data_IF_785638637940
#
_entry.id   IF_785638637940
#
_cell.length_a   1.000
_cell.length_b   1.000
_cell.length_c   1.000
_cell.angle_alpha   90.00
_cell.angle_beta   90.00
_cell.angle_gamma   90.00
#
_symmetry.space_group_name_H-M   'P 1'
#
loop_
_entity.id
_entity.type
_entity.pdbx_description
1 polymer ?
#
# COMPACT_ATOMS: atom_id res chain seq x y z
N UNK A 1 -3.84 -9.19 -12.23
CA UNK A 1 -4.17 -8.20 -12.85
C UNK A 1 -5.18 -7.10 -12.72
N UNK A 2 -5.02 -5.67 -12.22
CA UNK A 2 -6.39 -4.90 -12.18
C UNK A 2 -5.73 -3.90 -13.06
N UNK A 3 -6.95 -3.74 -14.20
CA UNK A 3 -6.93 -2.53 -14.56
C UNK A 3 -7.87 -0.79 -14.52
N UNK A 4 -7.42 -0.15 -14.41
CA UNK A 4 -7.95 1.03 -13.99
C UNK A 4 -7.90 2.38 -15.64
N UNK A 5 -8.62 3.28 -15.28
CA UNK A 5 -8.09 4.26 -16.09
C UNK A 5 -6.96 4.46 -16.48
N UNK A 6 -6.21 4.87 -15.67
CA UNK A 6 -4.43 5.20 -15.53
C UNK A 6 -3.22 4.35 -15.52
N UNK A 7 -4.13 3.15 -14.99
CA UNK A 7 -3.20 2.25 -13.81
C UNK A 7 -2.90 1.09 -14.49
N UNK A 8 -2.15 0.02 -14.08
CA UNK A 8 -2.30 -1.39 -13.82
C UNK A 8 -1.30 -2.02 -12.68
N UNK A 9 -2.22 -2.73 -12.09
CA UNK A 9 -1.92 -3.21 -10.80
C UNK A 9 -1.44 -5.07 -11.17
N UNK A 10 -0.30 -4.99 -10.50
CA UNK A 10 -0.30 -6.59 -10.82
C UNK A 10 1.10 -7.12 -10.11
N UNK A 11 1.16 -8.32 -9.85
CA UNK A 11 2.23 -9.03 -8.94
C UNK A 11 3.26 -8.76 -9.72
N UNK A 12 4.17 -8.14 -8.15
CA UNK A 12 5.32 -8.36 -8.46
C UNK A 12 6.25 -8.95 -8.93
N UNK A 13 7.60 -8.51 -9.53
CA UNK A 13 8.60 -9.86 -9.94
C UNK A 13 9.57 -9.45 -10.00
N UNK A 14 10.81 -10.35 -9.65
CA UNK A 14 11.89 -10.47 -9.37
C UNK A 14 12.74 -8.88 -10.29
N UNK A 15 11.96 -8.66 -11.48
CA UNK A 15 12.51 -7.38 -12.24
C UNK A 15 12.47 -6.53 -11.49
N UNK A 16 11.51 -6.13 -10.53
CA UNK A 16 10.91 -5.00 -9.72
C UNK A 16 11.88 -4.46 -9.12
N UNK A 17 12.59 -5.93 -8.41
CA UNK A 17 13.66 -5.61 -7.02
C UNK A 17 14.32 -4.23 -6.82
N UNK A 18 15.10 -4.05 -8.34
CA UNK A 18 15.75 -2.68 -8.31
C UNK A 18 15.06 -1.41 -7.57
N UNK A 19 14.27 -1.52 -8.81
CA UNK A 19 13.00 -0.16 -8.50
C UNK A 19 12.38 -0.30 -6.83
N UNK A 20 12.27 -1.04 -6.28
CA UNK A 20 11.74 -0.94 -5.28
C UNK A 20 12.85 -0.78 -3.96
N UNK A 21 14.00 -1.30 -4.18
CA UNK A 21 15.59 -1.01 -3.41
C UNK A 21 15.58 0.19 -3.73
N UNK A 22 15.70 0.89 -4.31
CA UNK A 22 15.55 2.22 -4.71
C UNK A 22 14.45 3.22 -4.16
N UNK A 23 13.61 3.08 -4.08
CA UNK A 23 12.23 3.42 -3.45
C UNK A 23 12.48 3.57 -2.10
N UNK A 24 12.67 1.81 -1.43
CA UNK A 24 13.43 1.97 0.09
C UNK A 24 14.51 2.50 0.90
N UNK A 25 15.48 2.97 0.13
CA UNK A 25 16.61 3.73 0.02
C UNK A 25 16.32 5.61 0.03
N UNK A 26 15.26 5.79 -0.72
CA UNK A 26 14.61 7.36 -0.86
C UNK A 26 14.02 8.04 0.91
N UNK A 27 14.69 8.96 1.19
CA UNK A 27 13.82 9.63 2.37
C UNK A 27 12.62 9.79 2.40
N UNK A 28 12.37 10.05 0.92
CA UNK A 28 11.15 10.78 0.48
C UNK A 28 9.96 9.83 0.47
N UNK A 29 10.14 8.49 -0.10
CA UNK A 29 9.51 7.96 -0.27
C UNK A 29 8.97 7.22 1.06
N UNK A 30 9.87 6.62 2.16
CA UNK A 30 10.14 6.15 3.01
C UNK A 30 9.54 6.86 4.69
N UNK A 31 9.35 8.02 4.47
CA UNK A 31 9.21 9.65 5.11
C UNK A 31 8.40 8.92 6.29
N UNK A 32 6.79 8.72 5.70
CA UNK A 32 6.15 7.67 7.12
C UNK A 32 5.93 6.12 7.17
N UNK A 33 6.84 5.57 6.35
CA UNK A 33 7.26 3.85 6.60
C UNK A 33 8.27 4.17 7.97
N UNK A 34 9.36 3.23 7.42
CA UNK A 34 10.14 3.21 8.39
C UNK A 34 11.23 3.59 8.78
N UNK A 35 11.75 4.17 7.50
CA UNK A 35 12.68 5.34 7.36
C UNK A 35 13.32 4.45 5.95
N UNK A 36 14.64 5.01 5.83
CA UNK A 36 15.51 4.44 4.30
C UNK A 36 16.28 3.06 5.02
N UNK A 37 16.15 2.44 4.13
CA UNK A 37 16.21 0.61 4.12
C UNK A 37 17.57 0.55 3.25
N UNK A 38 18.73 -0.19 4.11
CA UNK A 38 19.93 -0.74 3.31
C UNK A 38 19.18 -2.03 2.16
N UNK A 39 20.44 -2.10 0.82
CA UNK A 39 19.45 -3.11 -0.05
C UNK A 39 19.40 -4.43 0.54
N UNK A 40 19.78 -5.25 1.53
CA UNK A 40 19.45 -6.08 2.01
C UNK A 40 18.06 -6.18 2.96
N UNK A 41 17.90 -5.17 3.52
CA UNK A 41 16.19 -4.70 4.45
C UNK A 41 15.48 -4.67 3.31
N UNK A 42 15.89 -4.22 2.27
CA UNK A 42 14.73 -3.86 1.13
C UNK A 42 14.47 -5.24 0.56
N UNK A 43 15.64 -5.98 0.13
CA UNK A 43 15.73 -7.59 0.16
C UNK A 43 14.43 -8.94 0.78
N UNK A 44 14.59 -8.32 1.90
CA UNK A 44 14.19 -8.86 2.81
C UNK A 44 12.50 -8.42 3.15
N UNK A 45 12.47 -7.40 2.56
CA UNK A 45 11.24 -7.10 2.64
C UNK A 45 10.26 -6.89 1.13
N UNK A 46 10.90 -7.21 0.29
CA UNK A 46 10.19 -7.73 -1.08
C UNK A 46 9.76 -9.24 -0.99
N UNK A 47 10.82 -9.95 -0.01
CA UNK A 47 10.60 -11.54 0.39
C UNK A 47 9.14 -11.86 1.27
N UNK A 48 8.91 -11.22 1.70
CA UNK A 48 7.41 -10.95 2.65
C UNK A 48 6.50 -10.46 2.20
N UNK A 49 6.44 -9.59 0.83
CA UNK A 49 5.25 -9.67 0.46
C UNK A 49 5.16 -10.75 -0.28
N UNK A 50 6.73 -11.46 -1.12
CA UNK A 50 5.79 -12.77 -1.67
C UNK A 50 5.54 -13.97 -0.92
N UNK A 51 5.63 -14.14 0.22
CA UNK A 51 5.69 -14.83 1.33
C UNK A 51 4.00 -15.01 1.53
N UNK A 52 3.73 -13.42 1.75
CA UNK A 52 1.97 -13.12 2.12
C UNK A 52 1.57 -13.68 1.13
N UNK A 53 1.45 -13.21 -0.45
CA UNK A 53 1.12 -13.71 -1.63
C UNK A 53 1.19 -15.35 -1.44
N UNK A 54 2.20 -16.08 -1.48
CA UNK A 54 2.33 -17.21 -1.52
C UNK A 54 0.90 -18.08 -0.60
N UNK A 55 0.73 -17.39 1.50
CA UNK A 55 0.66 -17.75 1.78
C UNK A 55 -1.21 -17.59 1.95
N UNK A 56 -1.21 -16.62 1.34
CA UNK A 56 -2.49 -15.45 1.73
C UNK A 56 -3.10 -15.34 -0.05
N UNK A 57 -2.56 -15.93 -0.91
CA UNK A 57 -3.50 -15.71 -2.42
C UNK A 57 -4.20 -14.35 -2.13
N UNK A 58 -3.59 -13.29 -1.52
CA UNK A 58 -3.62 -11.85 -2.12
C UNK A 58 -2.37 -10.99 -1.61
N UNK A 59 -2.18 -9.61 -1.74
CA UNK A 59 -0.89 -9.44 -1.14
C UNK A 59 -1.08 -7.89 -2.08
N UNK A 60 0.12 -7.15 -1.47
CA UNK A 60 0.82 -5.80 -2.27
C UNK A 60 0.35 -5.95 -4.02
N UNK A 61 0.27 -4.96 -4.65
CA UNK A 61 0.71 -4.66 -6.15
C UNK A 61 1.29 -3.84 -6.35
N UNK A 62 1.94 -4.70 -7.58
CA UNK A 62 2.99 -3.09 -8.33
C UNK A 62 1.76 -2.14 -8.85
N UNK A 63 2.10 -0.74 -8.82
CA UNK A 63 1.39 0.06 -9.66
C UNK A 63 2.49 0.63 -10.62
N UNK A 64 1.94 0.30 -11.83
CA UNK A 64 2.24 1.03 -13.55
C UNK A 64 1.69 1.66 -14.06
N UNK A 65 2.26 2.90 -14.16
CA UNK A 65 1.15 4.19 -15.34
C UNK A 65 1.31 2.91 -16.71
N UNK A 66 0.21 3.11 -16.50
CA UNK A 66 -0.71 2.31 -17.60
C UNK A 66 -0.21 2.67 -19.25
N UNK A 67 0.19 3.57 -19.55
CA UNK A 67 0.55 4.25 -20.54
C UNK A 67 1.87 3.65 -21.50
N UNK A 68 2.70 3.87 -20.04
CA UNK A 68 4.31 3.22 -20.74
C UNK A 68 4.59 1.95 -19.88
N UNK A 69 3.67 1.66 -18.96
CA UNK A 69 4.10 0.26 -18.14
C UNK A 69 5.35 0.65 -16.97
N UNK A 70 5.84 1.83 -16.71
CA UNK A 70 6.58 2.49 -15.65
C UNK A 70 6.16 1.63 -14.35
N UNK A 71 6.52 1.22 -13.74
CA UNK A 71 6.41 0.83 -12.35
C UNK A 71 6.42 2.37 -11.37
N UNK A 72 5.45 2.86 -10.76
CA UNK A 72 5.60 4.14 -10.36
C UNK A 72 4.95 4.07 -9.00
N UNK A 73 4.70 2.57 -8.37
CA UNK A 73 4.63 2.74 -6.69
C UNK A 73 4.15 1.36 -6.85
N UNK A 74 3.25 1.09 -5.07
CA UNK A 74 2.51 0.12 -4.69
C UNK A 74 1.43 0.34 -4.23
N UNK A 75 0.27 -0.52 -4.49
CA UNK A 75 -0.95 -0.73 -3.56
C UNK A 75 -1.61 -2.11 -3.11
N UNK A 76 -2.71 -1.88 -2.53
CA UNK A 76 -3.15 -3.30 -2.41
C UNK A 76 -3.40 -4.20 -0.96
N UNK A 77 -4.51 -5.15 -0.74
CA UNK A 77 -4.85 -5.66 0.46
C UNK A 77 -3.65 -6.25 1.08
N UNK A 78 -3.24 -5.85 2.72
CA UNK A 78 -2.19 -7.43 3.44
C UNK A 78 -2.45 -7.10 4.77
N UNK A 79 -2.25 -7.88 5.24
CA UNK A 79 -2.20 -8.19 7.11
C UNK A 79 -1.30 -7.53 7.53
N UNK A 80 -1.33 -6.07 8.64
CA UNK A 80 -0.71 -5.40 9.29
C UNK A 80 0.16 -6.08 10.43
N UNK A 81 1.14 -6.38 11.14
CA UNK A 81 1.74 -7.11 12.01
C UNK A 81 1.02 -6.19 13.22
N UNK A 82 0.35 -4.76 12.99
CA UNK A 82 -0.39 -4.14 14.68
C UNK A 82 -1.86 -4.57 14.50
N UNK A 83 -2.05 -5.25 13.45
CA UNK A 83 -3.45 -4.92 12.98
C UNK A 83 -3.60 -6.25 12.00
N UNK A 84 -4.64 -7.68 12.85
CA UNK A 84 -4.49 -9.15 11.93
C UNK A 84 -6.15 -9.27 11.75
N UNK A 85 -6.88 -8.37 12.70
CA UNK A 85 -8.76 -8.63 12.29
C UNK A 85 -9.13 -8.67 11.26
N UNK A 86 -8.53 -7.23 10.08
CA UNK A 86 -9.10 -6.86 8.74
C UNK A 86 -7.83 -6.67 8.24
N UNK A 87 -7.78 -6.79 6.78
CA UNK A 87 -6.81 -6.83 5.60
C UNK A 87 -6.68 -4.94 5.83
N UNK A 88 -5.61 -4.79 5.99
CA UNK A 88 -4.93 -3.31 5.33
C UNK A 88 -4.70 -2.85 4.34
N UNK A 89 -5.62 -2.05 3.48
CA UNK A 89 -5.35 -1.72 2.02
C UNK A 89 -4.42 -0.63 2.62
N UNK A 90 -2.91 -0.61 1.60
CA UNK A 90 -2.46 0.09 1.87
C UNK A 90 -1.89 0.82 0.58
N UNK A 91 -1.05 2.04 0.26
CA UNK A 91 -0.25 2.41 -0.95
C UNK A 91 0.84 3.37 -0.48
N UNK A 92 1.86 3.40 -1.69
CA UNK A 92 3.00 4.38 -1.62
C UNK A 92 3.34 4.61 -2.87
N UNK A 93 3.84 5.54 -3.52
CA UNK A 93 4.30 5.81 -4.57
C UNK A 93 5.45 6.80 -4.62
N UNK A 94 5.79 6.58 -5.99
CA UNK A 94 7.41 7.37 -6.22
C UNK A 94 7.05 8.76 -6.39
N UNK A 95 7.49 9.38 -5.30
CA UNK A 95 7.84 11.04 -5.25
C UNK A 95 7.36 12.01 -6.66
N UNK A 96 8.02 11.14 -7.12
CA UNK A 96 7.51 11.80 -8.60
C UNK A 96 6.42 11.45 -9.22
N UNK A 97 5.61 10.86 -8.74
CA UNK A 97 3.82 10.52 -9.32
C UNK A 97 2.74 11.44 -8.38
N UNK A 98 3.40 12.10 -6.63
CA UNK A 98 2.88 12.88 -6.11
C UNK A 98 1.63 13.44 -6.82
N UNK A 99 0.85 14.34 -6.10
CA UNK A 99 -0.39 14.78 -6.23
C UNK A 99 -1.23 14.79 -7.76
N UNK A 100 -1.19 13.53 -7.85
CA UNK A 100 -1.97 13.41 -8.80
C UNK A 100 -3.32 12.54 -9.20
N UNK A 101 -3.61 12.37 -7.98
CA UNK A 101 -4.92 10.93 -7.36
C UNK A 101 -4.40 10.03 -7.76
N UNK A 102 -3.59 9.69 -7.79
CA UNK A 102 -2.81 8.20 -8.62
C UNK A 102 -2.84 7.43 -7.36
N UNK A 103 -2.65 7.79 -5.87
CA UNK A 103 -3.00 7.15 -4.91
C UNK A 103 -4.55 6.50 -4.47
N UNK A 104 -5.29 7.54 -5.04
CA UNK A 104 -6.74 7.47 -4.56
C UNK A 104 -7.13 6.48 -5.77
N UNK A 105 -6.81 6.45 -7.00
CA UNK A 105 -7.50 5.51 -7.64
C UNK A 105 -6.92 3.86 -7.71
N UNK A 106 -5.59 3.97 -7.19
CA UNK A 106 -5.01 2.67 -6.86
C UNK A 106 -5.93 1.88 -5.58
N UNK A 107 -5.60 3.07 -4.57
CA UNK A 107 -6.59 2.80 -3.25
C UNK A 107 -7.87 2.24 -4.05
N UNK A 108 -8.85 3.06 -4.36
CA UNK A 108 -10.27 2.73 -4.94
C UNK A 108 -9.97 1.17 -5.61
N UNK A 109 -9.09 0.49 -6.59
CA UNK A 109 -8.96 -0.53 -7.08
C UNK A 109 -8.50 -1.35 -6.03
N UNK A 110 -8.47 -1.07 -5.16
CA UNK A 110 -7.40 -2.08 -4.25
C UNK A 110 -8.97 -2.52 -3.13
N UNK A 111 -9.59 -1.58 -2.59
CA UNK A 111 -10.89 -1.50 -2.40
C UNK A 111 -11.62 -2.39 -2.96
N UNK A 112 -11.91 -2.04 -4.24
CA UNK A 112 -12.87 -3.10 -4.96
C UNK A 112 -12.54 -4.39 -4.73
N UNK A 113 -11.33 -4.68 -5.26
CA UNK A 113 -10.39 -5.81 -5.00
C UNK A 113 -11.32 -7.06 -3.90
N UNK A 114 -10.68 -6.13 -2.65
CA UNK A 114 -10.46 -6.59 -1.60
C UNK A 114 -12.08 -7.33 -1.26
N UNK A 115 -13.20 -6.05 -1.51
CA UNK A 115 -14.75 -6.62 -1.33
C UNK A 115 -14.99 -7.17 -2.27
N UNK A 116 -15.00 -7.67 -3.41
CA UNK A 116 -15.79 -7.83 -5.01
C UNK A 116 -14.57 -8.94 -4.58
N UNK A 117 -13.51 -9.72 -5.25
CA UNK A 117 -13.21 -10.90 -5.37
C UNK A 117 -12.28 -11.54 -3.82
N UNK A 118 -12.23 -10.69 -2.83
CA UNK A 118 -11.52 -11.77 -1.97
C UNK A 118 -12.50 -11.71 -0.83
N UNK A 119 -13.85 -11.22 -1.22
CA UNK A 119 -15.31 -11.25 -0.43
C UNK A 119 -14.53 -10.79 1.33
N UNK A 120 -13.96 -9.53 1.34
CA UNK A 120 -13.93 -9.31 3.08
C UNK A 120 -15.39 -8.53 2.87
N UNK A 121 -15.45 -8.16 4.53
CA UNK A 121 -16.69 -7.02 4.42
C UNK A 121 -16.01 -5.63 4.85
N UNK A 122 -15.11 -6.05 5.61
CA UNK A 122 -14.54 -4.68 6.41
C UNK A 122 -12.51 -4.46 5.74
N UNK A 123 -11.95 -3.45 5.44
CA UNK A 123 -10.47 -3.39 5.11
C UNK A 123 -10.83 -2.25 6.27
N UNK A 124 -9.16 -2.15 6.53
CA UNK A 124 -8.35 -0.89 7.15
C UNK A 124 -7.37 -0.27 6.31
N UNK A 125 -7.10 1.11 6.68
CA UNK A 125 -5.83 1.41 5.96
C UNK A 125 -5.51 2.66 7.50
N UNK A 126 -4.38 2.01 7.81
CA UNK A 126 -3.31 2.44 8.61
C UNK A 126 -2.45 3.62 8.42
N UNK A 127 -1.85 4.65 9.50
CA UNK A 127 -1.11 5.67 9.13
C UNK A 127 -0.70 6.22 10.68
N UNK A 128 0.11 7.06 10.50
CA UNK A 128 0.11 7.90 11.91
C UNK A 128 -0.36 9.52 11.46
N UNK A 129 -0.38 9.96 12.46
CA UNK A 129 -1.24 11.64 12.46
C UNK A 129 -0.29 12.22 11.16
N UNK A 130 1.08 12.73 11.41
CA UNK A 130 1.54 13.40 10.55
C UNK A 130 1.36 12.98 9.26
N UNK A 131 0.93 12.16 8.43
CA UNK A 131 0.79 11.66 7.20
C UNK A 131 -0.62 12.14 6.74
N UNK A 132 -0.52 13.44 6.77
CA UNK A 132 -1.04 14.21 6.44
C UNK A 132 -1.95 13.98 4.76
N UNK A 133 -1.37 13.42 3.70
CA UNK A 133 -1.00 13.37 2.09
C UNK A 133 -1.85 11.84 2.44
N UNK A 134 -1.69 10.84 3.52
CA UNK A 134 -2.35 9.69 3.48
C UNK A 134 -3.83 9.64 3.73
N UNK A 135 -3.77 10.79 5.14
CA UNK A 135 -5.17 11.05 5.72
C UNK A 135 -6.08 10.99 4.50
N UNK A 136 -5.60 12.39 3.68
CA UNK A 136 -6.77 12.99 2.68
C UNK A 136 -7.03 11.82 1.16
N UNK A 137 -6.22 11.14 1.12
CA UNK A 137 -6.85 9.74 0.35
C UNK A 137 -7.46 9.40 1.22
N UNK A 138 -7.51 8.96 2.65
CA UNK A 138 -8.35 7.73 3.22
C UNK A 138 -9.62 8.14 3.17
N UNK A 139 -9.49 9.55 3.41
CA UNK A 139 -11.07 10.64 3.46
C UNK A 139 -11.66 10.90 1.99
N UNK A 140 -11.09 10.41 1.16
CA UNK A 140 -11.66 10.58 -0.28
C UNK A 140 -12.45 9.38 -0.72
N UNK A 141 -11.82 8.13 -0.01
CA UNK A 141 -12.07 6.73 -0.04
C UNK A 141 -13.15 6.22 0.95
N UNK A 142 -13.71 7.07 1.74
CA UNK A 142 -14.70 7.15 3.01
C UNK A 142 -14.02 5.88 3.96
N UNK A 143 -13.21 6.47 4.54
CA UNK A 143 -12.50 5.68 5.39
C UNK A 143 -12.94 6.99 6.77
N UNK A 144 -13.03 6.01 7.93
CA UNK A 144 -13.45 6.79 8.99
C UNK A 144 -12.41 6.33 10.09
N UNK A 145 -12.00 7.10 11.26
CA UNK A 145 -11.44 6.59 12.50
C UNK A 145 -11.99 6.03 13.35
N UNK A 146 -11.20 4.21 13.27
CA UNK A 146 -11.88 3.13 13.81
C UNK A 146 -11.36 3.16 15.51
N UNK A 147 -9.91 3.29 15.48
CA UNK A 147 -8.98 2.97 16.29
C UNK A 147 -7.69 3.69 16.31
N UNK A 148 -7.33 3.81 17.83
CA UNK A 148 -5.75 4.25 17.87
C UNK A 148 -4.66 2.99 18.16
N UNK A 149 -4.14 2.48 18.13
CA UNK A 149 -3.00 1.07 18.23
C UNK A 149 -1.10 1.51 18.67
N UNK A 150 -0.87 1.78 19.93
CA UNK A 150 0.66 1.72 20.12
C UNK A 150 0.91 1.23 19.47
N UNK A 151 2.21 1.51 19.00
CA UNK A 151 3.53 0.60 18.13
C UNK A 151 4.60 1.48 18.65
N UNK A 152 6.01 0.33 17.87
CA UNK A 152 7.09 0.91 18.63
C UNK A 152 7.92 2.29 17.80
N UNK A 153 6.66 3.03 16.49
CA UNK A 153 6.88 4.14 15.76
C UNK A 153 6.23 4.55 16.10
N UNK A 154 5.32 5.22 17.17
CA UNK A 154 4.79 5.93 17.75
C UNK A 154 2.98 5.11 17.52
N UNK A 155 1.96 5.96 17.85
CA UNK A 155 0.42 5.72 17.79
C UNK A 155 0.07 5.46 16.44
N UNK A 156 -0.03 4.54 16.01
CA UNK A 156 -1.05 4.14 14.33
C UNK A 156 -2.60 4.52 14.58
N UNK A 157 -2.96 5.19 13.44
CA UNK A 157 -4.26 5.61 13.69
C UNK A 157 -5.19 4.44 12.29
N UNK A 158 -5.82 3.76 12.82
CA UNK A 158 -6.83 2.87 12.09
C UNK A 158 -8.27 3.57 11.99
N UNK A 159 -8.20 3.87 10.52
CA UNK A 159 -9.30 3.95 9.81
C UNK A 159 -9.70 2.68 9.21
N UNK A 160 -11.31 2.70 9.49
CA UNK A 160 -11.93 1.29 8.56
C UNK A 160 -13.11 1.60 7.83
N UNK A 161 -13.12 1.22 6.79
CA UNK A 161 -14.13 1.08 5.79
C UNK A 161 -14.89 0.01 5.75
N UNK A 162 -16.58 -0.39 5.77
CA UNK A 162 -17.23 -0.81 5.66
C UNK A 162 -18.03 -1.19 3.87
N UNK A 163 -18.05 -2.53 3.50
CA UNK A 163 -18.63 -2.72 2.21
C UNK A 163 -19.77 -2.61 2.19
#
# INVERSE_FOLDING_TARGET
>A
MIETERLTLRRFTDADRETVARWNADPDFTRYLTGPRTRAESDETFDRWESHWRERGFGLLAVEWGETGELIGRAGPQFHRSWDEDPEVGWALDPAWWGRGIATEAGQASIDWAFGELGYARVVSITIEENIASRNVKAKLGFTLHAHVPSEYGELWVHALDR
#
